data_IF_233232121332
#
_entry.id   IF_233232121332
#
_cell.length_a   1.000
_cell.length_b   1.000
_cell.length_c   1.000
_cell.angle_alpha   90.00
_cell.angle_beta   90.00
_cell.angle_gamma   90.00
#
_symmetry.space_group_name_H-M   'P 1'
#
loop_
_entity.id
_entity.type
_entity.pdbx_description
1 polymer ?
#
# COMPACT_ATOMS: atom_id res chain seq x y z
N UNK A 1 -34.47 -10.67 -3.40
CA UNK A 1 -34.23 -11.19 -4.37
C UNK A 1 -32.75 -10.45 -4.54
N UNK A 2 -33.20 -8.92 -4.45
CA UNK A 2 -31.92 -7.83 -4.47
C UNK A 2 -30.70 -8.14 -4.02
N UNK A 3 -30.72 -8.53 -2.65
CA UNK A 3 -29.74 -8.86 -1.81
C UNK A 3 -28.85 -10.54 -2.19
N UNK A 4 -29.49 -11.03 -2.83
CA UNK A 4 -29.00 -12.50 -3.23
C UNK A 4 -28.04 -12.27 -4.16
N UNK A 5 -28.71 -11.81 -5.24
CA UNK A 5 -28.20 -10.76 -6.77
C UNK A 5 -26.67 -10.83 -5.87
N UNK A 6 -26.41 -9.48 -5.05
CA UNK A 6 -25.61 -8.58 -4.51
C UNK A 6 -24.40 -9.64 -3.80
N UNK A 7 -24.92 -10.50 -3.34
CA UNK A 7 -24.00 -12.04 -2.63
C UNK A 7 -22.77 -12.51 -3.68
N UNK A 8 -23.86 -12.82 -4.85
CA UNK A 8 -23.58 -13.69 -5.57
C UNK A 8 -22.34 -12.93 -6.21
N UNK A 9 -22.81 -11.19 -6.57
CA UNK A 9 -22.05 -10.37 -7.35
C UNK A 9 -20.33 -10.30 -6.53
N UNK A 10 -20.31 -10.67 -5.29
CA UNK A 10 -19.47 -10.45 -4.62
C UNK A 10 -18.37 -11.58 -4.50
N UNK A 11 -19.03 -12.80 -4.54
CA UNK A 11 -18.62 -13.75 -4.61
C UNK A 11 -17.91 -14.06 -6.02
N UNK A 12 -18.80 -13.46 -6.79
CA UNK A 12 -17.83 -13.42 -8.74
C UNK A 12 -16.84 -12.69 -8.19
N UNK A 13 -16.97 -11.08 -7.73
CA UNK A 13 -15.61 -10.61 -7.41
C UNK A 13 -14.58 -10.97 -7.18
N UNK A 14 -14.62 -11.82 -5.65
CA UNK A 14 -13.52 -12.28 -5.10
C UNK A 14 -13.15 -13.10 -5.68
N UNK A 15 -13.76 -14.27 -6.58
CA UNK A 15 -13.25 -15.17 -7.31
C UNK A 15 -12.31 -15.25 -8.79
N UNK A 16 -12.57 -13.52 -9.07
CA UNK A 16 -12.09 -12.87 -10.73
C UNK A 16 -10.73 -12.27 -9.58
N UNK A 17 -10.48 -11.75 -8.63
CA UNK A 17 -9.73 -10.79 -7.86
C UNK A 17 -8.25 -12.26 -7.64
N UNK A 18 -9.10 -13.47 -7.16
CA UNK A 18 -7.94 -14.29 -7.16
C UNK A 18 -7.64 -14.64 -7.98
N UNK A 19 -8.18 -15.08 -8.93
CA UNK A 19 -8.02 -16.09 -10.12
C UNK A 19 -7.24 -15.38 -10.67
N UNK A 20 -7.25 -13.63 -10.95
CA UNK A 20 -6.66 -12.61 -11.60
C UNK A 20 -5.16 -12.39 -11.07
N UNK A 21 -5.13 -12.71 -9.90
CA UNK A 21 -3.80 -12.62 -8.41
C UNK A 21 -3.16 -13.64 -9.43
N UNK A 22 -3.32 -15.28 -9.30
CA UNK A 22 -2.61 -16.38 -9.10
C UNK A 22 -1.93 -16.31 -11.02
N UNK A 23 -2.83 -15.75 -11.88
CA UNK A 23 -2.52 -16.01 -12.87
C UNK A 23 -1.19 -15.14 -13.31
N UNK A 24 -1.56 -13.88 -13.15
CA UNK A 24 -0.35 -12.88 -13.05
C UNK A 24 0.74 -13.38 -12.52
N UNK A 25 0.26 -13.71 -11.11
CA UNK A 25 2.11 -14.39 -10.22
C UNK A 25 2.52 -15.13 -10.75
N UNK A 26 1.96 -16.57 -11.28
CA UNK A 26 2.76 -17.75 -12.19
C UNK A 26 3.47 -17.02 -13.28
N UNK A 27 3.40 -15.93 -13.94
CA UNK A 27 4.21 -15.24 -14.84
C UNK A 27 5.38 -14.50 -14.74
N UNK A 28 5.32 -13.72 -12.79
CA UNK A 28 6.10 -13.16 -12.15
C UNK A 28 7.66 -14.09 -11.72
N UNK A 29 9.16 -13.52 -11.56
CA UNK A 29 9.55 -14.05 -10.84
C UNK A 29 9.42 -13.86 -9.24
N UNK A 30 9.86 -15.00 -8.41
CA UNK A 30 9.53 -15.35 -7.13
C UNK A 30 9.75 -13.67 -6.62
N UNK A 31 10.91 -12.95 -6.66
CA UNK A 31 11.43 -11.60 -6.39
C UNK A 31 10.43 -10.58 -6.40
N UNK A 32 10.06 -10.68 -7.32
CA UNK A 32 8.64 -9.72 -7.87
C UNK A 32 7.02 -9.83 -7.07
N UNK A 33 7.32 -11.14 -6.62
CA UNK A 33 5.60 -11.41 -5.93
C UNK A 33 5.11 -10.91 -5.27
N UNK A 34 5.96 -10.33 -4.62
CA UNK A 34 5.85 -9.48 -3.04
C UNK A 34 4.95 -7.88 -3.24
N UNK A 35 6.21 -7.53 -4.37
CA UNK A 35 5.77 -6.06 -4.81
C UNK A 35 4.47 -6.08 -5.72
N UNK A 36 4.16 -6.97 -6.68
CA UNK A 36 2.95 -7.14 -7.00
C UNK A 36 1.83 -7.39 -6.05
N UNK A 37 1.96 -8.14 -5.02
CA UNK A 37 0.95 -8.32 -4.45
C UNK A 37 0.47 -7.64 -2.95
N UNK A 38 1.41 -6.43 -2.95
CA UNK A 38 1.39 -5.19 -2.13
C UNK A 38 0.77 -4.36 -3.01
N UNK A 39 1.40 -3.96 -4.38
CA UNK A 39 0.50 -2.79 -4.95
C UNK A 39 -0.89 -3.09 -5.25
N UNK A 40 -0.84 -4.30 -5.92
CA UNK A 40 -2.61 -4.93 -6.32
C UNK A 40 -3.25 -4.78 -4.84
N UNK A 41 -2.64 -5.20 -3.65
CA UNK A 41 -3.56 -4.67 -2.69
C UNK A 41 -4.02 -3.33 -2.05
N UNK A 42 -2.87 -2.21 -2.54
CA UNK A 42 -2.94 -0.70 -2.18
C UNK A 42 -4.07 -0.17 -2.85
N UNK A 43 -4.99 -0.39 -3.33
CA UNK A 43 -5.89 -0.04 -4.11
C UNK A 43 -7.20 0.70 -3.29
N UNK A 44 -7.15 0.19 -1.51
CA UNK A 44 -7.92 1.12 -0.52
C UNK A 44 -7.84 1.14 0.33
N UNK A 45 -6.32 0.90 0.62
CA UNK A 45 -5.81 1.06 1.90
C UNK A 45 -4.79 1.88 2.64
N UNK A 46 -3.82 2.41 1.58
CA UNK A 46 -3.13 3.13 1.88
C UNK A 46 -3.33 4.71 1.19
N UNK A 47 -3.07 6.13 1.91
CA UNK A 47 -2.95 7.16 1.42
C UNK A 47 -2.07 7.86 0.29
N UNK A 48 -2.33 8.13 -0.70
CA UNK A 48 -0.86 8.60 -1.94
C UNK A 48 0.53 9.05 -1.01
N UNK A 49 0.28 9.77 0.12
CA UNK A 49 1.21 10.06 0.81
C UNK A 49 2.21 9.11 1.55
N UNK A 50 1.36 7.93 2.20
CA UNK A 50 1.87 7.35 2.58
C UNK A 50 2.47 6.29 1.89
N UNK A 51 1.77 5.60 0.46
CA UNK A 51 2.41 5.19 -0.53
C UNK A 51 3.52 5.67 -0.97
N UNK A 52 3.68 6.81 -1.17
CA UNK A 52 5.11 7.54 -1.59
C UNK A 52 6.14 7.51 -1.06
N UNK A 53 5.93 7.72 -0.07
CA UNK A 53 6.76 7.15 1.40
C UNK A 53 7.24 5.81 1.40
N UNK A 54 6.65 5.10 1.27
CA UNK A 54 6.85 3.26 1.15
C UNK A 54 7.70 3.19 0.25
N UNK A 55 7.05 3.76 -0.82
CA UNK A 55 7.87 3.70 -2.19
C UNK A 55 9.21 4.28 -1.91
N UNK A 56 9.55 5.31 -1.28
CA UNK A 56 10.98 6.19 -1.17
C UNK A 56 11.12 7.30 -2.37
N UNK A 57 9.14 7.83 -2.40
CA UNK A 57 9.31 8.78 -3.37
C UNK A 57 9.20 9.87 -2.73
N UNK A 58 9.92 10.51 -1.70
CA UNK A 58 9.93 11.66 -0.85
C UNK A 58 9.48 12.62 -1.69
N UNK A 59 8.48 13.48 -1.28
CA UNK A 59 8.57 14.84 -1.56
C UNK A 59 8.89 15.81 -1.17
N UNK A 60 9.75 16.74 -1.90
CA UNK A 60 10.57 17.85 -0.90
C UNK A 60 10.43 18.85 -0.56
N UNK A 61 8.93 18.64 0.16
CA UNK A 61 7.93 19.84 1.23
C UNK A 61 7.71 19.89 2.42
N UNK A 62 8.49 18.95 2.93
CA UNK A 62 7.86 18.94 3.88
C UNK A 62 8.83 19.68 5.05
N UNK A 63 8.78 21.16 5.59
CA UNK A 63 8.90 22.05 6.51
C UNK A 63 9.63 21.12 7.82
N UNK A 64 10.81 20.77 8.18
CA UNK A 64 11.37 20.58 8.75
C UNK A 64 10.94 20.95 10.45
N UNK A 65 9.55 20.41 10.72
CA UNK A 65 9.22 20.47 12.36
C UNK A 65 9.69 19.68 13.09
N UNK A 66 11.22 19.38 13.20
CA UNK A 66 11.50 18.53 13.76
C UNK A 66 11.32 17.90 15.22
N UNK A 67 10.67 19.41 16.26
CA UNK A 67 10.37 19.71 17.81
C UNK A 67 8.84 18.27 17.84
N UNK A 68 8.77 17.86 17.11
CA UNK A 68 7.25 16.59 17.57
C UNK A 68 8.07 15.01 17.66
N UNK A 69 8.94 14.95 16.93
CA UNK A 69 9.49 13.39 16.73
C UNK A 69 10.25 12.73 18.14
N UNK A 70 9.17 11.55 18.45
CA UNK A 70 10.22 11.28 19.47
C UNK A 70 11.41 10.90 20.10
N UNK A 71 12.17 10.83 21.43
CA UNK A 71 12.96 11.49 21.45
C UNK A 71 14.05 9.97 21.35
N UNK A 72 12.97 8.48 21.34
CA UNK A 72 13.72 7.39 21.22
C UNK A 72 14.25 6.64 19.89
N UNK A 73 14.02 7.60 19.08
CA UNK A 73 14.10 7.36 17.86
C UNK A 73 15.33 8.14 17.05
N UNK A 74 16.04 7.09 16.84
CA UNK A 74 17.55 7.87 15.56
C UNK A 74 17.09 9.22 15.26
N UNK A 75 18.11 10.54 14.81
CA UNK A 75 17.96 11.35 14.15
C UNK A 75 17.53 10.85 12.94
N UNK A 76 17.99 9.87 11.98
CA UNK A 76 17.79 9.73 10.54
C UNK A 76 16.39 9.31 10.66
N UNK A 77 15.81 8.49 11.34
CA UNK A 77 14.19 8.15 11.41
C UNK A 77 13.33 9.22 12.10
N UNK A 78 13.68 10.18 13.02
CA UNK A 78 13.10 11.16 13.25
C UNK A 78 12.67 12.25 12.31
N UNK A 79 14.09 12.39 11.25
CA UNK A 79 13.83 13.49 9.98
C UNK A 79 13.08 12.36 9.15
N UNK A 80 12.93 11.34 8.62
CA UNK A 80 12.18 10.69 8.06
C UNK A 80 10.59 10.64 8.25
N UNK A 81 10.36 10.30 9.61
CA UNK A 81 8.80 10.62 10.29
C UNK A 81 8.59 11.92 10.23
N UNK A 82 9.29 12.94 10.41
CA UNK A 82 8.71 13.94 10.00
C UNK A 82 8.23 14.60 8.61
N UNK A 83 8.82 14.04 7.92
CA UNK A 83 8.07 13.69 6.17
C UNK A 83 6.76 12.89 5.61
N UNK A 84 6.28 12.60 6.97
CA UNK A 84 4.93 12.02 7.05
C UNK A 84 3.80 12.68 6.86
N UNK A 85 4.00 14.39 7.95
CA UNK A 85 3.04 14.85 8.29
C UNK A 85 2.95 15.80 6.89
#
# INVERSE_FOLDING_TARGET
ESSDVLAKLDIIYQELVKSTFYYVSRALYKQDRLTFALRFVKAELFDDKEWNFFCGNLVDEAVLDSASAPSWLSEEVQLQVARLR
#
